data_IF_274187747290
#
_entry.id   IF_274187747290
#
_cell.length_a   1.000
_cell.length_b   1.000
_cell.length_c   1.000
_cell.angle_alpha   90.00
_cell.angle_beta   90.00
_cell.angle_gamma   90.00
#
_symmetry.space_group_name_H-M   'P 1'
#
loop_
_entity.id
_entity.type
_entity.pdbx_description
1 polymer ?
#
# COMPACT_ATOMS: atom_id res chain seq x y z
N UNK A 1 11.10 5.15 -36.91
CA UNK A 1 11.09 4.32 -38.15
C UNK A 1 9.39 3.72 -37.96
N UNK A 2 8.73 4.64 -38.42
CA UNK A 2 7.21 3.98 -38.26
C UNK A 2 6.93 2.69 -38.74
N UNK A 3 6.53 1.95 -38.51
CA UNK A 3 6.46 0.59 -38.61
C UNK A 3 4.77 0.58 -39.01
N UNK A 4 4.46 0.40 -40.35
CA UNK A 4 3.35 -0.03 -41.30
C UNK A 4 2.74 -1.31 -40.17
N UNK A 5 1.18 -1.30 -40.08
CA UNK A 5 0.84 -2.77 -40.06
C UNK A 5 0.54 -3.15 -41.43
N UNK A 6 1.19 -4.76 -41.42
CA UNK A 6 0.25 -5.89 -42.25
C UNK A 6 -0.79 -6.31 -41.70
N UNK A 7 -1.94 -6.12 -42.55
CA UNK A 7 -3.17 -7.53 -41.96
C UNK A 7 -3.21 -8.54 -41.71
N UNK A 8 -4.01 -9.14 -41.02
CA UNK A 8 -3.91 -10.84 -41.28
C UNK A 8 -4.64 -11.44 -39.37
N UNK A 9 -6.13 -11.38 -39.42
CA UNK A 9 -6.42 -12.29 -38.90
C UNK A 9 -6.43 -12.47 -37.28
N UNK A 10 -6.61 -11.75 -36.20
CA UNK A 10 -7.78 -12.27 -35.24
C UNK A 10 -8.48 -11.73 -33.91
N UNK A 11 -9.48 -11.64 -34.10
CA UNK A 11 -10.18 -10.34 -33.07
C UNK A 11 -10.02 -10.08 -31.70
N UNK A 12 -9.14 -9.61 -31.36
CA UNK A 12 -8.35 -8.31 -29.87
C UNK A 12 -8.11 -7.59 -30.89
N UNK A 13 -9.48 -6.16 -30.44
CA UNK A 13 -9.24 -4.67 -30.89
C UNK A 13 -7.55 -4.85 -30.18
N UNK A 14 -7.08 -4.17 -31.08
CA UNK A 14 -5.87 -3.05 -30.86
C UNK A 14 -6.62 -1.83 -30.97
N UNK A 15 -7.02 -1.60 -29.39
CA UNK A 15 -7.46 -0.70 -29.51
C UNK A 15 -5.98 0.63 -29.56
N UNK A 16 -6.27 1.70 -29.63
CA UNK A 16 -5.23 3.00 -30.49
C UNK A 16 -4.09 3.16 -29.16
N UNK A 17 -2.93 2.38 -29.35
CA UNK A 17 -1.83 2.74 -28.78
C UNK A 17 -1.42 3.97 -29.24
N UNK A 18 -2.10 4.68 -30.41
CA UNK A 18 -1.06 6.13 -30.89
C UNK A 18 -1.58 7.38 -29.68
N UNK A 19 -3.04 6.89 -29.11
CA UNK A 19 -3.22 8.13 -28.49
C UNK A 19 -2.43 7.94 -27.34
N UNK A 20 -2.40 7.07 -26.44
CA UNK A 20 -1.81 6.63 -25.26
C UNK A 20 -0.18 6.99 -25.41
N UNK A 21 0.52 6.70 -26.73
CA UNK A 21 1.99 6.98 -27.03
C UNK A 21 1.78 8.75 -26.70
N UNK A 22 1.22 9.24 -28.07
CA UNK A 22 1.18 10.40 -27.88
C UNK A 22 0.96 11.32 -26.23
N UNK A 23 0.13 10.60 -25.60
CA UNK A 23 -0.28 11.09 -24.47
C UNK A 23 1.23 10.93 -23.58
N UNK A 24 1.86 9.67 -23.44
CA UNK A 24 2.38 9.78 -23.21
C UNK A 24 3.93 10.33 -23.34
N UNK A 25 3.93 10.65 -24.54
CA UNK A 25 5.14 11.71 -25.29
C UNK A 25 4.96 13.05 -24.30
N UNK A 26 3.25 13.59 -24.63
CA UNK A 26 3.36 14.87 -24.38
C UNK A 26 3.88 15.55 -22.26
N UNK A 27 3.13 14.16 -22.05
CA UNK A 27 3.89 14.42 -20.47
C UNK A 27 5.44 14.40 -20.18
N UNK A 28 5.96 13.19 -20.68
CA UNK A 28 7.57 13.40 -20.55
C UNK A 28 7.67 14.14 -21.07
N UNK A 29 7.56 15.31 -22.14
CA UNK A 29 7.96 16.68 -22.85
C UNK A 29 8.13 17.52 -21.44
N UNK A 30 6.18 17.73 -20.79
CA UNK A 30 6.04 18.51 -20.35
C UNK A 30 7.16 18.13 -18.81
N UNK A 31 7.07 17.39 -18.48
CA UNK A 31 8.50 16.91 -17.10
C UNK A 31 9.55 17.24 -17.69
N UNK A 32 10.09 17.34 -18.67
CA UNK A 32 11.43 17.84 -19.01
C UNK A 32 11.68 19.25 -18.86
N UNK A 33 10.59 19.95 -19.25
CA UNK A 33 11.05 21.40 -18.73
C UNK A 33 10.22 21.85 -17.75
N UNK A 34 9.48 21.08 -16.70
CA UNK A 34 9.69 21.47 -15.92
C UNK A 34 10.24 21.16 -14.41
N UNK A 35 11.43 22.01 -14.09
CA UNK A 35 12.54 21.44 -13.14
C UNK A 35 11.82 21.62 -12.00
N UNK A 36 10.86 22.48 -11.60
CA UNK A 36 10.33 22.84 -10.07
C UNK A 36 9.30 21.83 -9.89
N UNK A 37 8.85 20.71 -10.61
CA UNK A 37 7.95 19.84 -10.61
C UNK A 37 7.96 19.04 -9.07
N UNK A 38 7.36 19.14 -7.90
CA UNK A 38 6.94 18.65 -7.09
C UNK A 38 6.00 17.92 -6.87
N UNK A 39 4.76 17.69 -7.41
CA UNK A 39 3.77 16.55 -7.28
C UNK A 39 3.45 16.34 -8.68
N UNK A 40 3.11 15.01 -9.24
CA UNK A 40 2.27 14.37 -10.11
C UNK A 40 1.44 13.21 -9.84
N UNK A 41 0.62 13.35 -11.00
CA UNK A 41 -0.70 12.12 -10.63
C UNK A 41 -0.28 11.40 -12.38
N UNK A 42 -0.59 9.92 -12.56
CA UNK A 42 -0.29 9.60 -13.38
C UNK A 42 -1.14 8.05 -13.41
N UNK A 43 -1.54 7.76 -14.73
CA UNK A 43 -1.56 6.07 -14.53
C UNK A 43 -0.42 5.68 -15.02
N UNK A 44 -0.82 3.67 -15.14
CA UNK A 44 0.21 3.16 -14.96
C UNK A 44 0.74 3.54 -16.64
N UNK A 45 1.94 3.55 -16.61
CA UNK A 45 2.72 4.11 -18.32
C UNK A 45 3.06 2.98 -18.87
N UNK A 46 3.09 1.38 -18.74
CA UNK A 46 3.11 0.21 -19.11
C UNK A 46 2.13 -0.56 -19.26
N UNK A 47 2.50 -1.43 -20.21
CA UNK A 47 1.45 -2.38 -19.97
C UNK A 47 1.55 -4.18 -19.65
N UNK A 48 0.79 -4.03 -18.52
CA UNK A 48 1.16 -5.69 -18.09
C UNK A 48 0.80 -7.01 -18.49
N UNK A 49 -1.01 -7.09 -19.49
CA UNK A 49 -1.59 -8.23 -19.05
C UNK A 49 -1.09 -8.92 -19.45
N UNK A 50 0.52 -9.26 -21.08
CA UNK A 50 0.64 -10.60 -21.14
C UNK A 50 2.88 -10.88 -20.41
N UNK A 51 2.29 -10.03 -19.24
CA UNK A 51 4.07 -9.96 -18.28
C UNK A 51 4.92 -9.64 -19.72
N UNK A 52 4.61 -8.35 -20.66
CA UNK A 52 6.08 -7.99 -21.70
C UNK A 52 7.36 -7.73 -20.48
N UNK A 53 6.96 -7.62 -19.18
CA UNK A 53 8.24 -7.36 -18.48
C UNK A 53 8.27 -8.15 -17.28
N UNK A 54 7.56 -9.39 -17.53
CA UNK A 54 8.42 -10.70 -16.80
C UNK A 54 9.33 -11.02 -16.75
N UNK A 55 10.31 -9.52 -15.76
CA UNK A 55 11.89 -9.85 -15.38
C UNK A 55 11.96 -10.68 -13.84
N UNK A 56 12.19 -11.28 -13.90
CA UNK A 56 12.37 -12.06 -12.40
C UNK A 56 13.36 -11.17 -11.75
N UNK A 57 13.52 -9.81 -12.03
CA UNK A 57 14.33 -9.01 -11.24
C UNK A 57 14.11 -7.36 -11.95
N UNK A 58 15.30 -6.32 -11.40
CA UNK A 58 14.50 -5.13 -11.42
C UNK A 58 14.83 -4.80 -12.93
N UNK A 59 13.75 -3.93 -13.45
CA UNK A 59 13.65 -3.40 -14.86
C UNK A 59 15.16 -2.95 -15.42
N UNK A 60 16.38 -3.15 -15.03
CA UNK A 60 17.91 -2.57 -15.66
C UNK A 60 17.85 -3.67 -16.88
N UNK A 61 17.26 -5.13 -16.66
CA UNK A 61 17.38 -6.13 -18.23
C UNK A 61 16.56 -5.83 -18.89
N UNK A 62 15.52 -4.89 -19.27
CA UNK A 62 14.86 -4.42 -19.84
C UNK A 62 15.35 -3.54 -21.27
N UNK A 63 15.52 -4.15 -22.28
CA UNK A 63 16.26 -3.55 -23.53
C UNK A 63 15.45 -2.52 -24.39
N UNK A 64 14.30 -2.57 -24.20
CA UNK A 64 12.67 -2.27 -25.29
C UNK A 64 12.02 -1.37 -24.32
N UNK A 65 11.75 -0.18 -24.05
CA UNK A 65 10.67 0.09 -23.56
C UNK A 65 9.77 0.75 -25.05
N UNK A 66 8.62 0.58 -24.68
CA UNK A 66 7.43 0.66 -25.89
C UNK A 66 7.01 2.25 -25.65
N UNK A 67 7.16 3.08 -24.53
CA UNK A 67 6.32 3.98 -23.81
C UNK A 67 7.31 4.94 -23.77
N UNK A 68 6.72 6.42 -23.70
CA UNK A 68 7.97 7.39 -23.60
C UNK A 68 8.48 7.87 -22.28
N UNK A 69 7.45 8.09 -21.54
CA UNK A 69 6.81 8.47 -20.31
C UNK A 69 7.49 7.22 -19.21
N UNK A 70 7.68 6.19 -19.49
CA UNK A 70 8.45 4.86 -18.99
C UNK A 70 9.72 5.03 -18.97
N UNK A 71 9.96 5.36 -20.37
CA UNK A 71 11.57 5.36 -20.57
C UNK A 71 12.24 6.61 -20.62
N UNK A 72 11.36 7.66 -19.82
CA UNK A 72 12.17 8.90 -19.32
C UNK A 72 12.33 8.70 -17.71
N UNK A 73 11.08 7.92 -17.29
CA UNK A 73 10.86 7.69 -15.48
C UNK A 73 11.91 7.16 -15.58
N UNK A 74 11.90 6.18 -15.70
CA UNK A 74 13.12 4.80 -15.99
C UNK A 74 15.09 5.06 -15.84
N UNK A 75 15.15 6.33 -16.98
CA UNK A 75 16.43 6.55 -16.98
C UNK A 75 16.69 7.67 -15.81
N UNK A 76 15.80 8.70 -15.88
CA UNK A 76 15.67 9.59 -14.42
C UNK A 76 15.71 9.00 -13.02
N UNK A 77 15.40 8.05 -12.89
CA UNK A 77 15.40 6.90 -11.66
C UNK A 77 16.94 6.41 -11.63
N UNK A 78 16.76 5.91 -12.58
CA UNK A 78 17.79 4.78 -12.69
C UNK A 78 19.25 6.03 -12.60
N UNK A 79 19.80 7.24 -13.14
CA UNK A 79 20.79 7.58 -12.99
C UNK A 79 20.15 9.42 -12.90
N UNK A 80 19.96 10.07 -11.45
CA UNK A 80 19.00 11.36 -11.92
C UNK A 80 20.32 12.44 -11.88
N UNK A 81 21.56 12.23 -12.13
CA UNK A 81 22.65 13.29 -11.98
C UNK A 81 22.85 13.69 -13.36
N UNK A 82 22.64 15.16 -13.50
CA UNK A 82 22.57 16.01 -14.58
C UNK A 82 21.22 15.87 -15.12
N UNK A 83 20.40 15.80 -14.95
CA UNK A 83 18.86 15.61 -15.19
C UNK A 83 18.25 16.88 -14.43
N UNK A 84 17.87 18.29 -15.28
CA UNK A 84 17.31 19.28 -14.81
C UNK A 84 15.77 18.99 -14.00
N UNK A 85 15.47 17.87 -14.45
CA UNK A 85 13.41 17.25 -13.94
C UNK A 85 13.50 16.61 -12.78
N UNK A 86 12.82 16.54 -12.14
CA UNK A 86 12.42 15.11 -11.59
C UNK A 86 13.23 15.27 -10.09
N UNK A 87 14.04 15.80 -9.81
CA UNK A 87 14.96 16.44 -8.79
C UNK A 87 14.35 16.82 -7.51
N UNK A 88 13.24 17.92 -7.83
CA UNK A 88 12.12 18.27 -6.53
C UNK A 88 10.73 17.60 -6.69
N UNK A 89 10.68 16.62 -7.42
CA UNK A 89 9.37 15.50 -7.38
C UNK A 89 9.44 14.59 -5.76
N UNK A 90 8.33 15.06 -4.95
CA UNK A 90 8.11 14.48 -3.89
C UNK A 90 6.89 14.15 -3.77
N UNK A 91 5.54 13.82 -4.28
CA UNK A 91 4.57 13.50 -4.39
C UNK A 91 4.22 13.04 -5.66
N UNK A 92 4.01 10.92 -5.91
CA UNK A 92 3.38 10.42 -6.85
C UNK A 92 2.27 10.07 -6.54
N UNK A 93 1.10 10.35 -7.16
CA UNK A 93 -0.21 9.55 -7.69
C UNK A 93 -0.26 8.63 -8.36
N UNK A 94 -0.75 7.68 -8.36
CA UNK A 94 -1.19 6.46 -9.67
C UNK A 94 -2.75 6.17 -9.22
N UNK A 95 -2.89 7.46 -10.46
CA UNK A 95 -4.46 6.84 -10.94
C UNK A 95 -4.65 5.45 -11.34
N UNK A 96 -5.70 4.96 -10.51
CA UNK A 96 -6.14 3.44 -10.91
C UNK A 96 -7.60 3.53 -11.37
N UNK A 97 -7.45 3.92 -12.63
CA UNK A 97 -8.47 3.92 -13.70
C UNK A 97 -8.25 2.71 -14.85
N UNK A 98 -9.23 2.50 -14.79
CA UNK A 98 -9.58 1.07 -15.85
C UNK A 98 -10.49 1.89 -17.08
N UNK A 99 -10.05 1.66 -18.14
CA UNK A 99 -10.59 2.03 -19.79
C UNK A 99 -11.27 0.83 -20.35
N UNK A 100 -12.62 0.63 -20.57
CA UNK A 100 -12.77 -0.43 -21.24
C UNK A 100 -13.99 -0.88 -20.94
N UNK A 101 -15.01 -2.06 -22.23
CA UNK A 101 -16.35 -1.75 -22.37
C UNK A 101 -15.85 -3.32 -20.93
N UNK A 102 -15.00 -3.88 -20.85
CA UNK A 102 -15.23 -5.30 -19.47
C UNK A 102 -15.31 -4.41 -18.34
N UNK A 103 -15.41 -3.27 -18.00
CA UNK A 103 -14.48 -3.07 -16.73
C UNK A 103 -16.54 -2.17 -16.21
N UNK A 104 -16.43 -2.62 -14.63
CA UNK A 104 -17.51 -2.65 -14.19
C UNK A 104 -16.89 -1.80 -12.46
N UNK A 105 -17.18 -0.37 -12.80
CA UNK A 105 -17.18 0.68 -11.82
C UNK A 105 -17.51 -0.23 -10.00
N UNK A 106 -18.16 -1.20 -9.81
CA UNK A 106 -18.71 -2.20 -8.58
C UNK A 106 -17.36 -2.26 -8.06
N UNK A 107 -16.33 -2.93 -8.93
CA UNK A 107 -15.18 -3.77 -8.48
C UNK A 107 -13.76 -2.82 -7.83
N UNK A 108 -13.10 -3.08 -7.90
CA UNK A 108 -11.62 -2.65 -7.29
C UNK A 108 -10.66 -2.99 -9.21
N UNK A 109 -9.87 -2.34 -9.57
CA UNK A 109 -9.02 -2.12 -10.29
C UNK A 109 -7.72 -2.80 -10.33
N UNK A 110 -7.25 -3.82 -11.35
CA UNK A 110 -5.83 -4.42 -11.07
C UNK A 110 -4.84 -3.17 -11.88
N UNK A 111 -3.28 -2.79 -11.05
CA UNK A 111 -2.66 -2.57 -11.69
C UNK A 111 -1.50 -2.35 -10.75
N UNK A 112 -0.44 -2.92 -11.76
CA UNK A 112 0.79 -2.82 -11.11
C UNK A 112 1.68 -2.03 -10.22
N UNK A 113 1.20 -1.59 -9.27
CA UNK A 113 1.23 -0.45 -8.29
C UNK A 113 2.36 -1.03 -7.65
N UNK A 114 3.00 -1.62 -7.45
CA UNK A 114 4.58 -2.67 -6.98
C UNK A 114 5.35 -2.07 -8.00
N UNK A 115 4.88 -2.78 -9.74
CA UNK A 115 5.70 -2.18 -10.75
C UNK A 115 5.76 -0.61 -11.14
N UNK A 116 5.09 -0.13 -10.68
CA UNK A 116 4.79 1.33 -10.70
C UNK A 116 5.88 2.28 -9.90
N UNK A 117 6.63 1.19 -8.32
CA UNK A 117 7.28 1.82 -7.62
C UNK A 117 8.72 2.41 -8.07
N UNK A 118 9.94 1.02 -8.71
CA UNK A 118 10.57 1.83 -9.14
C UNK A 118 10.78 2.53 -10.23
N UNK A 119 10.08 2.99 -10.56
CA UNK A 119 9.76 4.54 -11.49
C UNK A 119 10.11 5.67 -11.01
N UNK A 120 10.26 5.67 -9.55
CA UNK A 120 10.37 7.05 -8.77
C UNK A 120 11.35 7.05 -7.74
N UNK A 121 11.49 5.42 -7.61
CA UNK A 121 12.07 5.26 -5.79
C UNK A 121 13.58 5.40 -5.70
N UNK A 122 14.26 5.93 -6.38
CA UNK A 122 15.31 6.30 -5.94
C UNK A 122 15.18 8.10 -6.49
N UNK A 123 14.40 8.68 -6.95
CA UNK A 123 14.71 10.33 -6.79
C UNK A 123 15.50 10.97 -5.78
N UNK A 124 15.41 11.85 -5.61
CA UNK A 124 16.46 12.43 -4.41
C UNK A 124 15.21 12.94 -3.18
N UNK A 125 14.37 14.25 -3.86
CA UNK A 125 13.22 14.19 -3.55
C UNK A 125 12.10 13.53 -2.91
N UNK A 126 11.95 12.42 -3.39
CA UNK A 126 11.01 11.88 -3.54
C UNK A 126 10.59 10.90 -2.25
N UNK A 127 9.42 11.30 -1.41
CA UNK A 127 8.46 11.45 0.10
C UNK A 127 7.33 10.28 -0.42
N UNK A 128 6.64 10.47 -1.22
CA UNK A 128 5.15 10.18 -1.16
C UNK A 128 4.96 9.15 -2.25
N UNK A 129 4.25 8.15 -2.23
CA UNK A 129 3.37 7.29 -3.14
C UNK A 129 2.18 7.06 -2.70
N UNK A 130 1.19 6.91 -3.24
CA UNK A 130 -0.57 6.47 -3.40
C UNK A 130 -1.11 6.45 -4.32
N UNK A 131 -2.41 5.96 -3.94
CA UNK A 131 -2.93 5.11 -5.04
C UNK A 131 -4.65 4.94 -4.26
N UNK A 132 -5.57 4.37 -4.65
CA UNK A 132 -7.05 4.33 -4.35
C UNK A 132 -7.67 2.79 -5.31
N UNK A 133 -8.90 2.52 -4.56
CA UNK A 133 -9.54 1.70 -5.72
C UNK A 133 -8.68 0.02 -5.79
N UNK A 134 -7.83 0.27 -5.01
CA UNK A 134 -6.36 -1.15 -5.89
C UNK A 134 -6.88 -2.51 -5.45
N UNK A 135 -6.83 -3.07 -7.00
CA UNK A 135 -6.71 -4.89 -6.71
C UNK A 135 -5.77 -5.22 -6.95
N UNK A 136 -5.33 -6.16 -6.48
CA UNK A 136 -3.66 -7.18 -6.11
C UNK A 136 -4.03 -7.64 -8.27
N UNK A 137 -2.68 -7.11 -9.12
CA UNK A 137 -2.61 -8.14 -9.85
C UNK A 137 -2.07 -8.90 -10.09
N UNK A 138 -2.57 -9.54 -10.49
CA UNK A 138 -1.75 -11.36 -10.09
C UNK A 138 -0.65 -11.65 -11.33
N UNK A 139 -0.59 -10.74 -12.55
CA UNK A 139 0.09 -10.39 -13.35
C UNK A 139 1.42 -9.19 -13.18
N UNK A 140 1.13 -8.64 -11.82
CA UNK A 140 2.50 -7.77 -11.61
C UNK A 140 3.85 -7.78 -10.99
N UNK A 141 4.59 -7.32 -11.19
CA UNK A 141 5.95 -8.03 -10.40
C UNK A 141 6.14 -8.66 -9.60
N UNK A 142 6.77 -10.35 -9.76
CA UNK A 142 6.85 -10.54 -8.45
C UNK A 142 7.78 -10.41 -7.97
N UNK A 143 8.92 -9.57 -8.14
CA UNK A 143 10.31 -9.35 -7.42
C UNK A 143 10.54 -8.75 -6.16
N UNK A 144 11.58 -8.97 -5.89
CA UNK A 144 12.49 -7.74 -4.86
C UNK A 144 12.61 -6.53 -5.21
N UNK A 145 12.20 -5.63 -4.65
CA UNK A 145 12.41 -3.84 -5.16
C UNK A 145 13.15 -3.81 -4.38
N UNK A 146 14.21 -2.91 -4.81
CA UNK A 146 15.86 -2.66 -4.07
C UNK A 146 15.38 -1.60 -3.19
N UNK A 147 16.50 -0.90 -2.15
CA UNK A 147 16.13 0.04 -1.79
C UNK A 147 15.09 2.00 -1.91
N UNK A 148 14.75 2.00 -1.42
CA UNK A 148 13.67 3.08 -1.85
C UNK A 148 13.99 4.11 -1.11
N UNK A 149 13.50 5.79 -1.61
CA UNK A 149 13.53 6.98 -0.87
C UNK A 149 12.34 7.74 -0.45
N UNK A 150 11.29 6.34 -0.75
CA UNK A 150 9.82 6.72 -0.41
C UNK A 150 10.04 6.64 1.02
N UNK A 151 9.10 7.26 1.65
CA UNK A 151 9.50 7.40 3.36
C UNK A 151 7.32 7.35 3.60
N UNK A 152 6.91 7.92 2.57
CA UNK A 152 4.98 7.79 3.21
C UNK A 152 4.46 6.97 1.97
N UNK A 153 3.37 6.29 2.66
CA UNK A 153 2.59 5.42 1.51
C UNK A 153 1.09 5.02 1.59
N UNK A 154 0.66 5.29 1.26
CA UNK A 154 -1.05 5.66 1.04
C UNK A 154 -1.45 5.19 -0.30
N UNK A 155 -2.54 4.14 0.68
CA UNK A 155 -3.23 2.94 -0.27
C UNK A 155 -4.67 3.15 0.31
N UNK A 156 -5.60 3.41 -0.48
CA UNK A 156 -6.70 4.05 0.52
C UNK A 156 -8.12 3.12 -0.20
N UNK A 157 -8.98 2.90 0.27
CA UNK A 157 -10.03 2.14 -0.41
C UNK A 157 -9.88 1.20 -1.50
N UNK A 158 -9.35 0.19 -0.65
CA UNK A 158 -8.71 -0.87 -2.26
C UNK A 158 -8.38 -2.23 -1.05
N UNK A 159 -8.31 -3.13 -1.72
CA UNK A 159 -8.03 -4.99 -1.88
C UNK A 159 -6.71 -5.20 -2.26
N UNK A 160 -6.09 -5.51 -1.56
CA UNK A 160 -4.57 -5.91 -1.04
C UNK A 160 -4.68 -6.79 0.01
N UNK A 161 -3.72 -7.90 -0.38
CA UNK A 161 -3.15 -8.63 0.86
C UNK A 161 -2.13 -8.13 1.80
N UNK A 162 -1.92 -8.64 2.74
CA UNK A 162 -0.47 -8.33 3.84
C UNK A 162 0.76 -8.70 3.10
N UNK A 163 1.08 -9.47 2.43
CA UNK A 163 1.98 -10.09 1.66
C UNK A 163 2.56 -8.78 0.37
N UNK A 164 1.09 -8.63 -0.14
CA UNK A 164 1.54 -7.21 -1.13
C UNK A 164 2.06 -6.01 -0.39
N UNK A 165 1.33 -5.35 0.71
CA UNK A 165 1.80 -4.44 1.74
C UNK A 165 3.47 -4.68 2.02
N UNK A 166 3.43 -5.78 2.79
CA UNK A 166 4.85 -6.27 3.39
C UNK A 166 6.29 -5.72 2.15
N UNK A 167 5.35 -6.50 0.49
CA UNK A 167 7.01 -5.92 -0.47
C UNK A 167 6.68 -4.43 -0.49
N UNK A 168 6.00 -3.52 -0.17
CA UNK A 168 5.65 -2.25 -0.45
C UNK A 168 6.71 -1.52 0.50
N UNK A 169 6.24 -2.12 1.99
CA UNK A 169 6.99 -1.67 3.45
C UNK A 169 8.66 -1.78 3.38
N UNK A 170 8.77 -2.73 3.12
CA UNK A 170 10.34 -3.45 3.05
C UNK A 170 11.47 -2.50 2.47
N UNK A 171 11.16 -2.27 1.36
CA UNK A 171 12.24 -1.65 0.86
C UNK A 171 12.49 -0.30 1.04
N UNK A 172 11.60 0.40 1.79
CA UNK A 172 11.98 1.47 2.15
C UNK A 172 12.70 1.64 3.07
N UNK A 173 13.67 3.16 3.08
CA UNK A 173 15.11 3.06 3.71
C UNK A 173 14.00 3.83 5.26
N UNK A 174 13.56 4.13 5.03
CA UNK A 174 12.66 5.32 6.41
C UNK A 174 11.51 5.28 6.32
N UNK A 175 10.74 4.46 6.63
CA UNK A 175 9.29 4.77 6.45
C UNK A 175 8.55 5.46 7.79
N UNK A 176 7.90 6.64 6.69
CA UNK A 176 7.70 7.96 8.19
C UNK A 176 5.73 7.62 8.22
N UNK A 177 5.36 7.45 6.96
CA UNK A 177 3.99 7.20 7.17
C UNK A 177 2.96 6.13 6.07
N UNK A 178 2.42 5.58 7.10
CA UNK A 178 1.80 4.27 6.60
C UNK A 178 0.33 4.58 6.65
N UNK A 179 -0.45 4.45 5.25
CA UNK A 179 -1.97 4.77 5.43
C UNK A 179 -2.30 3.36 4.43
N UNK A 180 -3.37 2.47 5.39
CA UNK A 180 -4.34 1.67 4.06
C UNK A 180 -5.52 1.51 4.59
N UNK A 181 -6.62 1.29 3.90
CA UNK A 181 -7.78 1.40 4.11
C UNK A 181 -8.43 0.12 3.26
N UNK A 182 -9.50 -0.30 3.67
CA UNK A 182 -10.35 -1.29 2.69
C UNK A 182 -11.21 -0.37 2.21
N UNK A 183 -11.93 -1.32 1.62
CA UNK A 183 -13.44 -1.02 1.66
C UNK A 183 -14.04 -0.03 0.35
N UNK A 184 -15.28 0.51 -0.32
CA UNK A 184 -15.70 0.82 -0.73
C UNK A 184 -15.91 0.19 -2.71
N UNK A 185 -15.73 -1.02 -2.64
CA UNK A 185 -15.96 -1.44 -3.68
C UNK A 185 -15.78 -3.28 -3.46
N UNK A 186 -16.61 -4.20 -4.15
CA UNK A 186 -16.68 -5.45 -4.08
C UNK A 186 -15.30 -5.97 -4.90
N UNK A 187 -15.21 -7.39 -4.56
CA UNK A 187 -13.66 -8.08 -5.43
C UNK A 187 -14.56 -9.46 -6.06
N UNK A 188 -13.89 -9.87 -7.07
CA UNK A 188 -14.53 -10.31 -8.04
C UNK A 188 -13.80 -11.79 -7.92
N UNK A 189 -12.72 -11.84 -7.36
CA UNK A 189 -12.12 -13.31 -7.19
C UNK A 189 -11.70 -13.26 -5.64
N UNK A 190 -12.98 -12.91 -4.75
CA UNK A 190 -12.84 -12.88 -3.16
C UNK A 190 -11.69 -11.56 -2.26
N UNK A 191 -11.77 -11.64 -1.40
CA UNK A 191 -10.82 -10.69 -0.59
C UNK A 191 -9.58 -11.24 -0.44
N UNK A 192 -8.45 -10.77 -0.83
CA UNK A 192 -6.67 -11.04 -0.02
C UNK A 192 -6.77 -11.28 0.75
N UNK A 193 -6.01 -12.15 1.71
CA UNK A 193 -5.52 -12.35 3.04
C UNK A 193 -4.94 -10.80 3.92
N UNK A 194 -5.80 -10.87 4.63
CA UNK A 194 -4.87 -9.71 5.68
C UNK A 194 -4.25 -10.53 6.89
N UNK A 195 -2.52 -10.94 6.52
CA UNK A 195 -2.07 -11.65 8.08
C UNK A 195 -1.62 -10.13 8.84
N UNK A 196 -2.40 -9.72 10.17
CA UNK A 196 -1.63 -9.00 11.56
C UNK A 196 -0.20 -9.55 11.38
N UNK A 197 0.55 -10.37 12.10
CA UNK A 197 1.67 -10.56 12.35
C UNK A 197 2.67 -10.71 10.78
N UNK A 198 2.36 -11.09 9.95
CA UNK A 198 3.09 -10.28 8.74
C UNK A 198 3.37 -8.82 8.08
N UNK A 199 2.16 -8.47 8.89
CA UNK A 199 2.44 -7.20 8.35
C UNK A 199 2.99 -6.44 9.67
N UNK A 200 2.41 -6.26 10.19
CA UNK A 200 3.22 -6.18 12.03
C UNK A 200 5.01 -6.50 11.67
N UNK A 201 5.58 -7.90 11.01
CA UNK A 201 6.92 -8.03 10.99
C UNK A 201 7.30 -7.24 9.95
N UNK A 202 6.48 -6.79 8.71
CA UNK A 202 7.29 -5.68 7.71
C UNK A 202 7.15 -4.18 8.49
N UNK A 203 6.79 -4.09 9.21
CA UNK A 203 7.19 -2.40 9.96
C UNK A 203 8.03 -2.75 10.85
N UNK A 204 8.64 -4.00 11.37
CA UNK A 204 9.44 -3.86 12.29
C UNK A 204 10.68 -3.02 11.95
N UNK A 205 11.31 -3.21 11.08
CA UNK A 205 12.36 -2.23 10.58
C UNK A 205 12.72 -0.82 10.88
N UNK A 206 10.95 -0.40 10.27
CA UNK A 206 10.58 0.95 10.90
C UNK A 206 10.34 1.81 12.21
N UNK A 207 10.69 1.05 13.12
CA UNK A 207 10.08 1.40 14.65
C UNK A 207 10.64 3.21 15.47
N UNK A 208 12.00 3.31 14.68
CA UNK A 208 12.50 4.27 15.16
C UNK A 208 12.28 5.71 14.23
N UNK A 209 11.37 5.10 13.04
CA UNK A 209 11.07 6.59 11.88
C UNK A 209 9.67 6.30 11.56
N UNK A 210 8.88 5.08 11.28
CA UNK A 210 7.17 5.25 11.56
C UNK A 210 6.78 6.56 12.57
N UNK A 211 6.90 7.34 11.65
CA UNK A 211 5.31 8.72 13.35
C UNK A 211 4.18 8.43 12.53
N UNK A 212 3.48 7.84 11.12
CA UNK A 212 2.32 7.78 11.02
C UNK A 212 2.01 6.74 10.61
N UNK A 213 0.41 5.80 11.03
CA UNK A 213 0.66 4.21 11.21
C UNK A 213 -1.32 4.42 10.94
N UNK A 214 -1.95 4.33 10.13
CA UNK A 214 -3.46 4.27 10.01
C UNK A 214 -3.77 2.68 8.89
N UNK A 215 -4.42 1.99 9.95
CA UNK A 215 -4.90 0.50 9.22
C UNK A 215 -6.27 0.55 9.18
N UNK A 216 -6.98 0.36 8.40
CA UNK A 216 -8.20 0.06 8.44
C UNK A 216 -8.54 -0.95 7.91
N UNK A 217 -8.54 -2.50 8.25
CA UNK A 217 -8.99 -3.95 7.89
C UNK A 217 -9.98 -4.64 8.69
N UNK A 218 -10.03 -4.40 9.77
CA UNK A 218 -11.22 -4.70 10.70
C UNK A 218 -12.49 -5.48 9.93
N UNK A 219 -12.95 -5.43 9.12
CA UNK A 219 -13.79 -6.09 8.36
C UNK A 219 -13.27 -7.37 8.09
N UNK A 220 -11.96 -7.86 7.60
CA UNK A 220 -11.36 -8.43 6.72
C UNK A 220 -10.74 -9.70 8.34
N UNK A 221 -10.92 -9.30 9.67
CA UNK A 221 -10.14 -9.99 10.60
C UNK A 221 -11.59 -10.60 11.48
N UNK A 222 -12.23 -11.05 10.87
CA UNK A 222 -13.65 -11.88 11.45
C UNK A 222 -12.79 -12.92 12.76
N UNK A 223 -11.69 -13.23 12.86
CA UNK A 223 -11.23 -14.00 13.70
C UNK A 223 -10.80 -13.56 14.90
N UNK A 224 -11.12 -11.79 14.92
CA UNK A 224 -10.74 -11.16 16.25
C UNK A 224 -12.10 -11.25 16.70
N UNK A 225 -13.21 -11.27 16.57
CA UNK A 225 -14.50 -10.81 16.96
C UNK A 225 -14.93 -12.74 17.25
N UNK A 226 -14.64 -13.87 17.03
CA UNK A 226 -15.35 -14.92 16.74
C UNK A 226 -14.45 -15.92 17.16
N UNK A 227 -13.45 -15.68 17.91
CA UNK A 227 -12.46 -16.97 17.76
C UNK A 227 -11.40 -16.70 19.17
N UNK A 228 -11.32 -17.33 20.19
CA UNK A 228 -10.74 -17.75 21.41
C UNK A 228 -8.99 -17.62 21.26
N UNK A 229 -8.14 -16.87 22.39
CA UNK A 229 -6.98 -17.06 21.85
C UNK A 229 -5.96 -17.90 21.69
N UNK A 230 -6.12 -19.36 21.07
CA UNK A 230 -5.20 -20.28 21.05
C UNK A 230 -5.82 -20.08 19.69
N UNK A 231 -6.91 -20.68 19.42
CA UNK A 231 -7.50 -20.36 17.78
C UNK A 231 -7.50 -19.89 17.12
N UNK A 232 -7.19 -18.53 17.43
CA UNK A 232 -7.20 -17.38 16.71
C UNK A 232 -5.35 -17.53 16.51
N UNK A 233 -4.47 -17.48 17.46
CA UNK A 233 -2.92 -17.83 17.31
C UNK A 233 -2.41 -18.64 16.06
N UNK A 234 -3.47 -20.29 16.08
CA UNK A 234 -3.08 -20.92 15.38
C UNK A 234 -3.82 -20.71 13.71
N UNK A 235 -4.92 -20.57 13.52
CA UNK A 235 -5.36 -19.74 12.28
C UNK A 235 -4.33 -18.62 11.77
N UNK A 236 -3.71 -17.47 12.79
CA UNK A 236 -2.89 -16.91 12.14
C UNK A 236 -1.29 -17.66 11.64
N UNK A 237 -0.92 -18.11 11.88
CA UNK A 237 0.46 -18.98 12.04
C UNK A 237 -0.49 -19.43 11.30
N UNK A 238 -0.97 -20.59 10.41
CA UNK A 238 -1.26 -21.39 9.36
C UNK A 238 -0.94 -20.29 7.81
N UNK A 239 -0.99 -19.24 7.98
CA UNK A 239 -0.46 -18.32 6.65
C UNK A 239 0.26 -17.29 7.12
N UNK A 240 1.42 -17.43 8.23
CA UNK A 240 2.16 -16.45 8.63
C UNK A 240 3.02 -16.92 8.09
N UNK A 241 4.48 -15.92 7.56
CA UNK A 241 5.74 -16.36 7.12
C UNK A 241 7.02 -17.15 8.32
N UNK A 242 7.87 -18.02 8.17
CA UNK A 242 8.41 -18.35 9.05
C UNK A 242 9.00 -17.75 10.56
N UNK A 243 9.14 -16.43 10.23
CA UNK A 243 9.82 -15.26 11.06
C UNK A 243 8.35 -14.78 11.82
N UNK A 244 6.68 -14.66 11.06
CA UNK A 244 5.50 -14.25 11.68
C UNK A 244 5.86 -15.61 12.99
N UNK A 245 5.24 -16.90 12.64
CA UNK A 245 5.57 -17.84 13.41
C UNK A 245 6.47 -18.58 14.70
N UNK A 246 7.19 -17.67 14.60
CA UNK A 246 8.40 -17.84 16.21
C UNK A 246 7.58 -17.73 17.56
N UNK A 247 8.13 -18.93 18.31
CA UNK A 247 7.05 -18.17 19.54
C UNK A 247 7.73 -16.71 20.13
N UNK A 248 8.91 -16.39 20.10
CA UNK A 248 9.45 -15.26 20.71
C UNK A 248 9.14 -13.93 19.57
N UNK A 249 8.13 -13.83 18.67
CA UNK A 249 7.85 -12.97 17.42
C UNK A 249 7.77 -11.88 18.37
N UNK A 250 6.65 -12.01 19.92
CA UNK A 250 5.98 -10.91 20.13
C UNK A 250 7.79 -10.49 20.91
N UNK A 251 8.39 -10.66 21.38
CA UNK A 251 9.56 -10.53 22.32
C UNK A 251 10.15 -9.03 21.60
N UNK A 252 9.99 -9.08 20.21
CA UNK A 252 10.81 -7.84 19.29
C UNK A 252 9.63 -6.93 18.30
N UNK A 253 8.14 -7.24 18.68
CA UNK A 253 7.25 -6.83 18.05
C UNK A 253 6.16 -6.22 18.36
N UNK A 254 6.91 -5.90 19.49
CA UNK A 254 5.71 -4.94 20.29
C UNK A 254 5.13 -3.58 20.09
N UNK A 255 4.08 -2.91 20.09
CA UNK A 255 3.85 -1.91 19.72
C UNK A 255 4.78 -0.97 20.32
N UNK A 256 5.01 -1.02 21.54
CA UNK A 256 5.86 -0.14 22.56
C UNK A 256 7.38 0.27 22.10
N UNK A 257 7.44 -0.57 21.39
CA UNK A 257 9.02 -0.45 20.30
C UNK A 257 8.95 0.66 19.59
N UNK A 258 7.84 1.22 18.95
CA UNK A 258 7.12 2.19 17.54
C UNK A 258 8.18 3.53 18.41
N UNK A 259 9.25 3.76 18.82
CA UNK A 259 9.66 5.16 19.28
C UNK A 259 9.22 6.45 18.72
N UNK A 260 9.31 6.44 17.20
CA UNK A 260 9.02 7.46 16.84
C UNK A 260 7.33 7.79 16.24
N UNK A 261 6.33 6.94 16.55
CA UNK A 261 5.41 7.10 16.58
C UNK A 261 4.42 8.02 17.09
N UNK A 262 3.72 8.65 16.46
CA UNK A 262 2.68 9.58 17.31
C UNK A 262 1.56 9.75 16.71
N UNK A 263 0.78 9.13 15.57
CA UNK A 263 -0.45 8.84 14.89
C UNK A 263 -0.22 7.66 14.87
N UNK A 264 -1.54 6.64 15.76
CA UNK A 264 -2.20 5.70 15.36
C UNK A 264 -3.60 5.85 15.00
N UNK A 265 -3.76 4.97 14.05
CA UNK A 265 -5.68 4.81 13.38
C UNK A 265 -5.60 3.03 13.23
N UNK A 266 -6.41 2.47 14.10
CA UNK A 266 -6.80 0.99 13.90
C UNK A 266 -7.88 0.92 14.27
N UNK A 267 -8.58 -0.25 13.98
CA UNK A 267 -10.00 -1.29 14.47
C UNK A 267 -9.67 -1.51 15.75
N UNK A 268 -10.36 -1.48 16.31
CA UNK A 268 -10.28 -1.99 17.87
C UNK A 268 -9.37 -3.39 17.87
N UNK A 269 -10.00 -4.02 17.31
CA UNK A 269 -9.74 -5.75 17.12
C UNK A 269 -7.90 -5.42 17.17
N UNK A 270 -7.68 -4.90 16.27
CA UNK A 270 -6.23 -5.20 15.67
C UNK A 270 -5.59 -4.43 16.56
N UNK A 271 -6.03 -3.42 17.28
CA UNK A 271 -5.20 -2.62 18.03
C UNK A 271 -4.54 -2.85 19.25
N UNK A 272 -6.12 -3.95 19.88
CA UNK A 272 -5.65 -4.81 21.17
C UNK A 272 -4.69 -5.93 20.67
N UNK A 273 -4.94 -6.59 19.89
CA UNK A 273 -4.03 -7.29 18.81
C UNK A 273 -2.78 -7.25 19.02
N UNK A 274 -2.48 -5.92 18.45
CA UNK A 274 -0.91 -5.27 18.53
C UNK A 274 -0.30 -5.17 19.60
N UNK A 275 -1.69 -4.03 20.67
CA UNK A 275 -1.32 -4.07 21.80
C UNK A 275 -1.21 -5.25 22.90
N UNK A 276 -1.05 -6.83 22.37
CA UNK A 276 -0.94 -7.74 23.23
C UNK A 276 -1.79 -7.40 24.24
N UNK A 277 -2.93 -7.42 23.46
CA UNK A 277 -4.78 -7.66 24.66
C UNK A 277 -4.69 -6.08 25.92
N UNK A 278 -3.41 -5.23 26.09
CA UNK A 278 -3.50 -4.37 26.69
C UNK A 278 -3.21 -2.56 26.04
N UNK A 279 -4.01 -1.92 26.39
CA UNK A 279 -3.97 -0.55 25.72
C UNK A 279 -2.62 0.53 26.41
N UNK A 280 -2.33 -0.02 27.63
CA UNK A 280 -1.35 0.08 28.41
C UNK A 280 0.43 0.21 27.70
N UNK A 281 0.07 -0.78 26.64
CA UNK A 281 1.01 -0.90 25.59
C UNK A 281 1.50 -0.32 24.60
N UNK A 282 0.87 1.20 24.81
CA UNK A 282 0.97 2.19 23.54
C UNK A 282 2.43 2.76 23.72
N UNK A 283 2.90 3.40 22.72
CA UNK A 283 4.65 4.12 22.75
C UNK A 283 4.13 5.10 23.72
N UNK A 284 5.38 5.40 24.58
CA UNK A 284 5.38 6.41 25.25
C UNK A 284 5.09 7.79 24.77
N UNK A 285 5.45 8.24 23.49
CA UNK A 285 5.46 9.47 22.66
C UNK A 285 4.15 9.50 21.62
N UNK A 286 3.09 8.68 21.75
CA UNK A 286 2.03 8.62 20.89
C UNK A 286 1.19 10.23 21.68
N UNK A 287 1.09 10.78 20.42
CA UNK A 287 0.31 11.99 20.55
C UNK A 287 -1.19 12.03 20.17
N UNK A 288 -1.52 10.69 18.93
CA UNK A 288 -2.84 10.79 19.25
C UNK A 288 -3.44 9.10 18.87
N UNK A 289 -4.51 8.82 18.82
CA UNK A 289 -5.31 6.98 18.72
C UNK A 289 -6.32 7.39 18.54
N UNK A 290 -6.17 7.25 17.30
CA UNK A 290 -8.28 7.01 16.62
C UNK A 290 -8.51 5.15 16.66
N UNK A 291 -9.52 5.26 17.52
CA UNK A 291 -10.17 3.99 17.42
C UNK A 291 -11.14 3.88 16.79
N UNK A 292 -11.04 2.91 15.29
CA UNK A 292 -11.85 2.52 14.49
C UNK A 292 -13.02 1.33 15.10
N UNK A 293 -14.29 1.21 14.71
CA UNK A 293 -15.15 0.20 14.77
C UNK A 293 -15.54 0.01 16.36
N UNK A 294 -15.05 1.03 17.20
CA UNK A 294 -15.09 0.91 18.63
C UNK A 294 -16.95 1.27 19.10
N UNK A 295 -17.88 0.44 19.72
CA UNK A 295 -19.24 0.97 20.15
C UNK A 295 -18.78 0.90 21.88
N UNK A 296 -19.12 1.90 22.49
CA UNK A 296 -19.19 1.53 24.45
C UNK A 296 -20.34 0.15 24.55
N UNK A 297 -19.67 -0.32 25.37
CA UNK A 297 -21.30 -1.41 25.60
C UNK A 297 -21.72 -1.82 25.08
N UNK A 298 -20.85 -2.63 23.69
CA UNK A 298 -21.17 -3.95 23.08
C UNK A 298 -20.50 -4.82 23.18
N UNK A 299 -18.89 -4.55 23.78
CA UNK A 299 -17.86 -5.43 23.84
C UNK A 299 -17.15 -5.13 25.29
N UNK A 300 -17.56 -5.53 26.44
CA UNK A 300 -17.32 -5.68 27.65
C UNK A 300 -15.54 -5.88 28.26
N UNK A 301 -14.87 -6.69 27.00
CA UNK A 301 -13.48 -6.62 26.93
C UNK A 301 -12.57 -5.29 26.20
N UNK A 302 -13.41 -5.09 25.12
CA UNK A 302 -12.98 -3.71 24.56
C UNK A 302 -13.28 -2.28 25.46
N UNK A 303 -14.27 -2.33 26.31
CA UNK A 303 -14.73 -0.92 26.84
C UNK A 303 -13.77 -1.39 28.38
N UNK A 304 -13.10 -2.48 29.02
CA UNK A 304 -12.28 -2.53 29.90
C UNK A 304 -11.28 -1.96 29.74
N UNK A 305 -10.59 -2.52 28.48
CA UNK A 305 -9.16 -1.80 27.83
C UNK A 305 -9.45 -0.39 27.61
N UNK A 306 -10.31 0.34 27.05
CA UNK A 306 -10.57 1.74 26.49
C UNK A 306 -10.91 2.58 27.74
N UNK A 307 -10.93 2.06 28.56
CA UNK A 307 -11.45 2.45 29.98
C UNK A 307 -9.81 2.79 30.80
N UNK A 308 -8.58 2.17 30.47
CA UNK A 308 -7.94 2.08 30.68
C UNK A 308 -6.92 3.47 30.19
N UNK A 309 -7.46 4.02 28.92
CA UNK A 309 -7.03 5.06 28.71
C UNK A 309 -7.34 6.07 29.66
N UNK A 310 -8.35 6.53 30.39
CA UNK A 310 -8.64 7.22 30.84
C UNK A 310 -7.96 7.81 31.84
N UNK A 311 -7.23 9.60 31.87
CA UNK A 311 -6.16 9.85 32.14
C UNK A 311 -5.07 9.99 31.91
N UNK A 312 -4.99 9.37 30.60
CA UNK A 312 -3.57 9.55 29.63
C UNK A 312 -3.25 10.68 29.12
N UNK A 313 -2.21 11.45 28.92
CA UNK A 313 -2.28 12.88 27.83
C UNK A 313 -1.81 12.74 27.00
N UNK A 314 -2.96 11.92 26.19
CA UNK A 314 -3.35 11.42 24.69
C UNK A 314 -4.30 11.86 23.97
N UNK A 315 -4.38 12.11 23.05
CA UNK A 315 -5.54 12.34 22.13
C UNK A 315 -6.02 11.01 21.72
N UNK A 316 -7.74 11.01 22.05
CA UNK A 316 -8.28 9.76 21.89
C UNK A 316 -9.66 10.33 20.93
N UNK A 317 -9.74 9.53 19.88
CA UNK A 317 -10.73 9.59 18.64
C UNK A 317 -11.47 8.06 19.02
N UNK A 318 -12.65 8.11 18.44
CA UNK A 318 -13.24 6.67 18.29
C UNK A 318 -13.94 6.36 19.84
N UNK A 319 -14.03 7.05 21.37
CA UNK A 319 -14.88 6.66 22.56
C UNK A 319 -15.96 7.20 22.60
N UNK A 320 -16.47 8.74 22.55
CA UNK A 320 -17.03 8.90 22.83
C UNK A 320 -18.32 8.88 21.89
N UNK A 321 -17.71 9.16 19.92
CA UNK A 321 -18.69 8.95 18.40
C UNK A 321 -18.00 8.22 18.05
N UNK A 322 -18.82 6.90 17.81
CA UNK A 322 -17.95 5.77 17.51
C UNK A 322 -17.91 6.11 15.68
N UNK A 323 -16.59 5.93 15.19
CA UNK A 323 -15.81 5.86 14.24
C UNK A 323 -16.08 4.51 13.12
N UNK A 324 -16.80 4.13 12.00
CA UNK A 324 -17.44 3.07 11.67
C UNK A 324 -16.04 2.38 10.96
N UNK A 325 -15.56 1.32 10.95
CA UNK A 325 -14.55 0.43 10.24
C UNK A 325 -15.41 0.35 8.58
N UNK A 326 -13.88 0.98 7.89
CA UNK A 326 -14.12 0.44 6.13
C UNK A 326 -14.50 -0.85 5.98
N UNK A 327 -15.42 -1.16 4.55
CA UNK A 327 -16.04 -2.35 4.10
C UNK A 327 -16.20 -2.35 2.98
N UNK A 328 -16.14 -3.76 2.46
CA UNK A 328 -16.08 -4.01 0.99
C UNK A 328 -17.79 -4.20 1.08
N UNK A 329 -17.87 -3.63 -0.56
CA UNK A 329 -18.85 -3.46 -1.00
C UNK A 329 -19.80 -5.22 -1.28
N UNK A 330 -20.81 -5.75 -1.26
CA UNK A 330 -21.25 -7.09 -1.27
C UNK A 330 -21.53 -7.22 -2.81
N UNK A 331 -21.30 -8.02 -3.42
CA UNK A 331 -21.37 -8.41 -4.71
C UNK A 331 -23.23 -8.26 -5.38
#
# INVERSE_FOLDING_TARGET
>A
MLLQKTAGSSGYRYLDNHSTFITQALTALLITVSPNLISMAMTQPFFNYTGYYMTGGRWDRVKRVDFPLDQLLRQANANPDGKPYLQNLRKVYMINKSEGIMYDERFYHEIDFIGCCPLVDRLPSIEWIGTDILGEDENGIPGSLGPSNISRISITDSSVGSAYLARLITPCKALKEFRYSIGGRSSLDGYPRFNPKAFIHALGPHKTTLEILHVDVEARLYQFTETDGDELEEGLNQYAGPAAREPSFWDSHSLKEFTALKQLALGIGFLLYFARGRLDNLPDGLEQLTILGYKKGENKKYDAQVDTLAGANLKVEGIDEMIPNADDVDC
#
